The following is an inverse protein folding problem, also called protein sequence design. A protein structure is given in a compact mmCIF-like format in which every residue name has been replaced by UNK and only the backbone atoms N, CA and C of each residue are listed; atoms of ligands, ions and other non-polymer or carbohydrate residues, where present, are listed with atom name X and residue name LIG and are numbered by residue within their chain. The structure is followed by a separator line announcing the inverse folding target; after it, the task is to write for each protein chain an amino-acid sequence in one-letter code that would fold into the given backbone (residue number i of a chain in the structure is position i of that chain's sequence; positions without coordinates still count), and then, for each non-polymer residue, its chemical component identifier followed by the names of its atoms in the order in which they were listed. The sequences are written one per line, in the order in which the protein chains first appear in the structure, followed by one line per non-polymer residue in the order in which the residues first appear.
data_IF_864404303785
#
_entry.id   IF_864404303785
#
_cell.length_a   1.000
_cell.length_b   1.000
_cell.length_c   1.000
_cell.angle_alpha   90.00
_cell.angle_beta   90.00
_cell.angle_gamma   90.00
#
_symmetry.space_group_name_H-M   'P 1'
#
loop_
_entity.id
_entity.type
_entity.pdbx_description
1 polymer ?
#
# COMPACT_ATOMS: atom_id res chain seq x y z
N UNK A 1 23.89 -1.05 -20.08
CA UNK A 1 24.01 -1.66 -21.17
C UNK A 1 22.56 -1.25 -22.34
N UNK A 2 22.56 -0.50 -23.06
CA UNK A 2 21.18 -0.43 -23.58
C UNK A 2 20.37 -1.65 -24.09
N UNK A 3 19.55 -1.86 -24.03
CA UNK A 3 19.03 -2.84 -24.48
C UNK A 3 18.03 -1.69 -25.58
N UNK A 4 18.95 -2.40 -26.98
CA UNK A 4 18.55 -2.01 -28.53
C UNK A 4 16.83 -2.48 -28.66
N UNK A 5 16.02 -2.10 -28.59
CA UNK A 5 14.64 -2.36 -29.38
C UNK A 5 14.51 -2.57 -30.62
N UNK A 6 14.70 -3.57 -31.38
CA UNK A 6 14.96 -3.69 -32.91
C UNK A 6 13.84 -3.03 -33.51
N UNK A 7 13.37 -2.09 -34.19
CA UNK A 7 12.32 -1.82 -35.00
C UNK A 7 11.92 -2.12 -36.06
N UNK A 8 11.40 -3.21 -35.94
CA UNK A 8 10.23 -3.34 -37.34
C UNK A 8 8.63 -2.64 -37.17
N UNK A 9 8.22 -2.13 -38.10
CA UNK A 9 6.63 -1.60 -38.18
C UNK A 9 6.17 -2.31 -38.61
N UNK A 10 5.21 -2.83 -37.92
CA UNK A 10 3.85 -3.38 -38.20
C UNK A 10 2.94 -3.20 -37.56
N UNK A 11 1.89 -2.25 -37.58
CA UNK A 11 0.50 -1.34 -37.89
C UNK A 11 -0.44 -2.83 -37.20
N UNK A 12 -0.18 -3.04 -35.89
CA UNK A 12 -1.41 -3.90 -34.74
C UNK A 12 -1.37 -3.31 -33.70
N UNK A 13 -2.34 -3.70 -32.55
CA UNK A 13 -2.47 -3.04 -31.40
C UNK A 13 -1.12 -3.37 -30.72
N UNK A 14 -0.44 -2.67 -30.14
CA UNK A 14 0.73 -3.28 -29.30
C UNK A 14 0.30 -3.96 -28.34
N UNK A 15 0.78 -4.94 -28.14
CA UNK A 15 0.96 -6.23 -27.06
C UNK A 15 2.07 -5.71 -26.44
N UNK A 16 1.52 -4.90 -25.13
CA UNK A 16 2.78 -4.68 -24.45
C UNK A 16 3.38 -6.06 -23.94
N UNK A 17 4.68 -6.08 -23.69
CA UNK A 17 5.42 -7.46 -23.81
C UNK A 17 5.22 -7.85 -22.55
N UNK A 18 4.66 -9.35 -21.81
CA UNK A 18 4.56 -9.97 -20.87
C UNK A 18 5.64 -10.00 -20.38
N UNK A 19 5.53 -9.38 -18.66
CA UNK A 19 6.49 -8.90 -17.62
C UNK A 19 6.26 -10.14 -16.46
N UNK A 20 7.10 -10.69 -16.43
CA UNK A 20 7.00 -11.70 -14.72
C UNK A 20 7.45 -10.73 -13.38
N UNK A 21 6.07 -10.54 -13.03
CA UNK A 21 6.38 -9.65 -11.81
C UNK A 21 6.46 -10.67 -10.19
N UNK A 22 7.22 -10.21 -9.73
CA UNK A 22 6.75 -10.54 -7.83
C UNK A 22 6.52 -9.72 -7.46
N UNK A 23 5.15 -9.84 -6.74
CA UNK A 23 5.12 -8.98 -5.51
C UNK A 23 5.17 -9.39 -4.32
N UNK A 24 5.68 -9.18 -3.71
CA UNK A 24 5.62 -9.63 -1.55
C UNK A 24 4.38 -8.83 -1.35
N UNK A 25 3.93 -9.52 -0.23
CA UNK A 25 2.91 -9.17 0.67
C UNK A 25 1.85 -9.47 -0.48
N UNK A 26 2.08 -10.14 -1.23
CA UNK A 26 0.70 -9.98 -2.57
C UNK A 26 -0.59 -10.35 -1.51
N UNK A 27 -0.47 -11.38 -0.46
CA UNK A 27 -1.70 -11.75 0.20
C UNK A 27 -2.48 -10.45 1.04
N UNK A 28 -1.94 -9.36 1.19
CA UNK A 28 -2.37 -8.43 1.59
C UNK A 28 -3.43 -7.22 1.24
N UNK A 29 -4.13 -6.07 1.97
CA UNK A 29 -4.90 -5.48 1.32
C UNK A 29 -4.00 -4.76 -0.31
N UNK A 30 -3.27 -4.05 0.13
CA UNK A 30 -2.96 -3.22 -1.32
C UNK A 30 -2.29 -4.22 -2.18
N UNK A 31 -1.90 -5.39 -1.77
CA UNK A 31 -0.94 -5.96 -2.73
C UNK A 31 -2.18 -7.18 -3.44
N UNK A 32 -3.25 -7.62 -2.79
CA UNK A 32 -4.27 -8.07 -3.40
C UNK A 32 -4.52 -7.91 -5.17
N UNK A 33 -5.07 -6.59 -4.38
CA UNK A 33 -5.48 -5.06 -5.72
C UNK A 33 -4.33 -5.16 -7.27
N UNK A 34 -2.72 -4.91 -6.32
CA UNK A 34 -1.96 -4.69 -7.40
C UNK A 34 -1.61 -5.63 -8.24
N UNK A 35 -2.42 -7.19 -7.42
CA UNK A 35 -1.89 -8.13 -8.32
C UNK A 35 -2.92 -8.54 -9.40
N UNK A 36 -4.34 -7.84 -9.02
CA UNK A 36 -4.88 -8.27 -10.08
C UNK A 36 -5.17 -7.16 -10.82
N UNK A 37 -4.81 -6.06 -10.35
CA UNK A 37 -4.43 -5.09 -11.60
C UNK A 37 -3.30 -5.44 -12.58
N UNK A 38 -2.20 -6.29 -12.33
CA UNK A 38 -1.27 -6.40 -13.22
C UNK A 38 -1.60 -7.97 -13.87
N UNK A 39 -2.47 -8.58 -13.63
CA UNK A 39 -3.45 -10.06 -14.03
C UNK A 39 -3.96 -9.19 -15.16
N UNK A 40 -5.05 -8.09 -14.85
CA UNK A 40 -5.54 -7.31 -16.25
C UNK A 40 -5.02 -6.60 -17.12
N UNK A 41 -3.77 -6.49 -16.65
CA UNK A 41 -2.89 -5.53 -17.46
C UNK A 41 -2.53 -6.92 -18.75
N UNK A 42 -2.25 -8.05 -18.05
CA UNK A 42 -1.81 -9.17 -19.20
C UNK A 42 -0.57 -9.59 -18.72
N UNK A 43 0.10 -9.21 -17.40
CA UNK A 43 1.19 -9.97 -16.81
C UNK A 43 1.08 -11.01 -15.98
N UNK A 44 2.59 -11.99 -16.36
CA UNK A 44 2.51 -13.12 -15.12
C UNK A 44 3.09 -12.47 -14.20
N UNK A 45 2.03 -13.28 -13.04
CA UNK A 45 2.52 -12.34 -11.68
C UNK A 45 2.56 -13.78 -10.72
N UNK A 46 3.54 -13.38 -9.57
CA UNK A 46 3.89 -14.28 -8.60
C UNK A 46 3.62 -13.87 -7.84
N UNK A 47 2.77 -13.22 -6.28
CA UNK A 47 2.45 -12.98 -5.05
C UNK A 47 3.23 -13.64 -4.29
N UNK A 48 4.28 -13.35 -3.56
CA UNK A 48 4.99 -13.92 -2.42
C UNK A 48 3.94 -13.74 -1.01
N UNK A 49 3.61 -14.32 -0.38
CA UNK A 49 2.75 -14.58 1.22
C UNK A 49 3.39 -14.95 1.98
N UNK A 50 3.43 -14.21 3.24
CA UNK A 50 3.53 -14.59 4.01
C UNK A 50 3.52 -16.44 4.55
N UNK A 51 4.21 -17.07 5.19
CA UNK A 51 4.26 -18.54 5.55
C UNK A 51 3.53 -18.40 6.36
N UNK A 52 2.08 -19.41 6.18
CA UNK A 52 1.53 -19.58 7.42
C UNK A 52 1.32 -21.35 7.75
N UNK A 53 0.60 -21.61 8.85
CA UNK A 53 0.46 -23.17 8.64
C UNK A 53 -0.72 -23.60 8.18
N UNK A 54 -2.07 -22.74 7.73
CA UNK A 54 -2.94 -22.60 7.27
C UNK A 54 -2.67 -22.85 5.73
N UNK A 55 -2.04 -22.58 5.18
CA UNK A 55 -1.76 -22.43 3.69
C UNK A 55 -2.78 -21.81 2.55
N UNK A 56 -2.98 -20.60 3.68
CA UNK A 56 -3.77 -19.12 3.00
C UNK A 56 -2.91 -18.15 2.73
N UNK A 57 -3.15 -17.70 1.77
CA UNK A 57 -2.86 -16.43 0.95
C UNK A 57 -4.05 -15.50 1.30
N UNK A 58 -4.21 -15.21 2.21
CA UNK A 58 -5.06 -14.14 2.37
C UNK A 58 -6.39 -13.62 1.71
N UNK A 59 -6.70 -12.32 0.98
CA UNK A 59 -7.32 -12.07 -0.29
C UNK A 59 -7.21 -12.35 -1.36
N UNK A 60 -6.22 -13.08 -1.49
CA UNK A 60 -6.17 -14.07 -2.64
C UNK A 60 -7.02 -15.03 -2.45
N UNK A 61 -7.04 -16.02 -1.46
CA UNK A 61 -7.98 -16.87 -1.26
C UNK A 61 -9.06 -17.07 -1.84
N UNK A 62 -9.83 -17.72 -2.70
CA UNK A 62 -10.99 -18.26 -3.24
C UNK A 62 -11.51 -17.02 -4.17
N UNK A 63 -10.33 -16.12 -4.84
CA UNK A 63 -10.51 -15.15 -6.01
C UNK A 63 -10.31 -16.06 -7.31
N UNK A 64 -11.73 -16.01 -8.28
CA UNK A 64 -11.36 -16.01 -9.86
C UNK A 64 -9.79 -15.97 -10.50
N UNK A 65 -8.91 -15.61 -10.36
CA UNK A 65 -7.83 -15.85 -10.35
C UNK A 65 -6.38 -16.54 -10.28
N UNK A 66 -6.85 -16.88 -8.78
CA UNK A 66 -6.18 -18.06 -8.23
C UNK A 66 -6.69 -19.27 -8.82
N UNK A 67 -8.02 -19.11 -9.12
CA UNK A 67 -9.04 -20.93 -9.47
C UNK A 67 -8.21 -21.03 -10.97
N UNK A 68 -8.21 -19.47 -11.84
CA UNK A 68 -7.88 -19.72 -12.89
C UNK A 68 -6.24 -19.89 -13.27
N UNK A 69 -5.27 -20.23 -12.33
CA UNK A 69 -4.15 -20.35 -12.45
C UNK A 69 -3.47 -18.65 -12.75
N UNK A 70 -4.39 -17.66 -13.16
CA UNK A 70 -3.87 -16.39 -13.30
C UNK A 70 -2.54 -15.73 -12.43
N UNK A 71 -2.21 -15.91 -11.09
CA UNK A 71 -1.25 -15.38 -9.68
C UNK A 71 -1.17 -16.78 -9.64
N UNK A 72 0.07 -17.08 -9.67
CA UNK A 72 1.42 -17.99 -8.87
C UNK A 72 1.60 -17.14 -7.16
N UNK A 73 1.25 -18.59 -6.02
CA UNK A 73 1.56 -17.91 -4.89
C UNK A 73 2.30 -18.67 -4.65
N UNK A 74 3.55 -18.11 -4.08
CA UNK A 74 4.57 -18.38 -3.21
C UNK A 74 4.87 -18.25 -1.68
N UNK A 75 4.96 -19.32 -0.85
CA UNK A 75 5.20 -18.92 0.73
C UNK A 75 6.78 -18.60 1.48
N UNK A 76 6.78 -17.94 2.03
CA UNK A 76 8.02 -17.30 2.56
C UNK A 76 8.33 -16.42 3.57
N UNK A 77 9.11 -15.75 3.98
CA UNK A 77 9.39 -14.73 4.64
C UNK A 77 10.50 -13.90 4.22
N UNK A 78 10.27 -12.48 3.81
CA UNK A 78 11.38 -11.78 3.64
C UNK A 78 12.29 -11.13 3.89
N UNK A 79 12.54 -11.88 5.69
CA UNK A 79 13.17 -12.12 6.64
C UNK A 79 14.45 -13.18 6.34
N UNK A 80 14.15 -14.06 5.53
CA UNK A 80 14.96 -15.30 5.00
C UNK A 80 15.43 -14.97 3.85
N UNK A 81 16.81 -14.55 3.51
CA UNK A 81 17.45 -14.25 2.46
C UNK A 81 17.54 -15.09 1.20
N UNK A 82 17.54 -16.87 1.75
CA UNK A 82 17.50 -17.45 0.86
C UNK A 82 16.21 -17.87 0.04
N UNK A 83 15.00 -17.86 0.99
CA UNK A 83 13.77 -17.70 0.67
C UNK A 83 13.40 -16.72 -0.12
N UNK A 84 14.01 -15.48 -0.15
CA UNK A 84 13.12 -14.35 -0.84
C UNK A 84 14.41 -14.27 -2.27
N UNK A 85 15.83 -15.06 -2.09
CA UNK A 85 16.39 -15.12 -3.25
C UNK A 85 15.68 -16.50 -4.36
N UNK A 86 15.16 -17.44 -3.72
CA UNK A 86 14.57 -18.23 -4.79
C UNK A 86 13.39 -17.57 -4.97
N UNK A 87 12.77 -16.90 -4.74
CA UNK A 87 11.90 -16.06 -5.04
C UNK A 87 11.83 -15.30 -6.16
N UNK A 88 12.60 -14.38 -6.02
CA UNK A 88 12.44 -13.11 -7.11
C UNK A 88 13.36 -13.99 -8.45
N UNK A 89 14.49 -15.13 -8.11
CA UNK A 89 14.87 -15.57 -9.49
C UNK A 89 14.04 -15.77 -10.85
N UNK A 90 14.37 -15.63 -11.70
CA UNK A 90 13.34 -15.79 -13.19
C UNK A 90 12.21 -14.44 -13.24
N UNK A 91 12.63 -13.36 -12.40
CA UNK A 91 11.17 -12.37 -12.58
C UNK A 91 12.40 -11.13 -13.04
N UNK A 92 11.21 -10.40 -13.74
CA UNK A 92 11.93 -9.40 -14.55
C UNK A 92 11.75 -8.03 -13.58
N UNK A 93 10.55 -8.17 -12.78
CA UNK A 93 10.16 -6.61 -11.95
C UNK A 93 9.96 -7.32 -10.57
N UNK A 94 10.21 -6.67 -9.35
CA UNK A 94 9.59 -7.06 -8.29
C UNK A 94 8.89 -5.29 -7.60
N UNK A 95 7.65 -6.41 -7.19
CA UNK A 95 7.15 -4.74 -5.75
C UNK A 95 7.31 -5.38 -5.02
N UNK A 96 7.73 -4.70 -4.07
CA UNK A 96 8.17 -4.57 -2.57
C UNK A 96 7.04 -4.23 -1.59
N UNK A 97 5.78 -5.13 -1.12
CA UNK A 97 4.81 -4.31 -0.48
C UNK A 97 4.75 -5.13 0.75
N UNK A 98 5.71 -5.82 1.20
CA UNK A 98 5.83 -6.81 2.13
C UNK A 98 5.97 -5.92 3.39
N UNK A 99 5.37 -5.92 4.64
CA UNK A 99 5.60 -4.89 5.59
C UNK A 99 4.83 -4.89 6.85
N UNK A 100 5.18 -4.84 8.18
CA UNK A 100 4.55 -4.63 8.99
C UNK A 100 3.96 -2.99 9.13
N UNK A 101 2.64 -2.46 8.89
CA UNK A 101 2.15 -1.14 8.82
C UNK A 101 1.55 -0.94 10.16
N UNK A 102 1.06 -1.67 11.26
CA UNK A 102 0.10 -1.05 12.05
C UNK A 102 1.07 0.16 12.91
N UNK A 103 1.06 1.20 13.02
CA UNK A 103 1.26 1.80 14.21
C UNK A 103 0.99 1.60 15.71
N UNK A 104 0.11 1.46 15.98
CA UNK A 104 0.05 0.66 17.50
C UNK A 104 0.46 -0.31 18.10
N UNK A 105 0.61 -1.50 16.94
CA UNK A 105 1.44 -2.36 16.95
C UNK A 105 2.58 -2.16 17.04
N UNK A 106 3.19 -1.31 16.25
CA UNK A 106 4.89 -0.86 16.74
C UNK A 106 5.25 -0.32 18.01
N UNK A 107 4.27 -0.21 18.70
CA UNK A 107 5.11 0.47 19.90
C UNK A 107 5.21 -1.19 20.75
N UNK A 108 4.67 -2.13 20.42
CA UNK A 108 4.71 -3.13 21.42
C UNK A 108 5.75 -3.91 21.08
N UNK A 109 6.03 -4.04 19.74
CA UNK A 109 7.03 -4.82 18.97
C UNK A 109 8.05 -4.20 18.16
N UNK A 110 8.40 -2.89 18.30
CA UNK A 110 9.30 -2.21 17.63
C UNK A 110 10.30 -2.88 16.65
N UNK A 111 10.84 -3.49 17.27
CA UNK A 111 11.98 -4.92 16.74
C UNK A 111 11.32 -5.45 15.77
N UNK A 112 10.19 -6.37 15.94
CA UNK A 112 10.01 -6.97 14.32
C UNK A 112 9.47 -6.24 13.25
N UNK A 113 9.51 -3.96 13.50
CA UNK A 113 9.38 -3.37 12.26
C UNK A 113 10.76 -3.66 11.87
N UNK A 114 12.06 -3.70 12.84
CA UNK A 114 13.08 -3.51 11.91
C UNK A 114 13.47 -4.72 11.57
N UNK A 115 13.42 -5.95 11.97
CA UNK A 115 13.45 -6.94 11.22
C UNK A 115 13.19 -7.17 9.87
N UNK A 116 11.54 -6.85 9.61
CA UNK A 116 10.82 -6.48 8.51
C UNK A 116 11.03 -5.70 7.39
N UNK A 117 10.99 -4.67 7.98
CA UNK A 117 10.66 -3.61 6.71
C UNK A 117 12.37 -3.13 6.55
N UNK A 118 13.16 -2.98 7.62
CA UNK A 118 14.55 -2.46 6.97
C UNK A 118 15.36 -4.13 6.83
N UNK A 119 15.34 -5.20 7.43
CA UNK A 119 16.53 -6.38 6.80
C UNK A 119 15.54 -6.89 6.21
N UNK A 120 14.21 -7.01 6.02
CA UNK A 120 13.65 -8.01 4.94
C UNK A 120 13.43 -6.75 3.39
N UNK A 121 13.42 -5.39 3.52
CA UNK A 121 13.74 -4.78 2.32
C UNK A 121 15.06 -4.55 2.19
N UNK A 122 16.32 -5.20 2.68
CA UNK A 122 17.47 -5.24 2.31
C UNK A 122 17.80 -6.70 2.06
N UNK A 123 17.14 -7.78 2.08
CA UNK A 123 17.24 -8.64 2.05
C UNK A 123 16.47 -8.88 -0.10
N UNK A 124 15.14 -8.33 -0.30
CA UNK A 124 14.68 -8.45 -1.34
C UNK A 124 15.59 -7.68 -2.10
N UNK A 125 16.12 -6.17 -2.03
CA UNK A 125 16.50 -5.48 -3.13
C UNK A 125 17.96 -6.23 -3.27
N UNK A 126 18.64 -6.90 -2.45
CA UNK A 126 19.94 -8.14 -2.41
C UNK A 126 19.64 -8.59 -3.55
N UNK A 127 18.81 -9.91 -3.12
CA UNK A 127 18.33 -11.05 -4.23
C UNK A 127 17.97 -10.06 -5.82
N UNK A 128 17.04 -9.07 -5.65
CA UNK A 128 17.37 -8.38 -6.63
C UNK A 128 18.14 -8.32 -7.88
N UNK A 129 19.32 -7.55 -6.75
CA UNK A 129 20.42 -7.13 -7.25
C UNK A 129 21.64 -7.96 -7.58
N UNK A 130 21.12 -9.81 -7.46
CA UNK A 130 22.04 -10.49 -7.27
C UNK A 130 21.09 -11.69 -8.83
N UNK A 131 19.90 -11.39 -9.26
CA UNK A 131 19.01 -11.98 -9.84
C UNK A 131 18.93 -10.66 -10.90
N UNK A 132 19.25 -10.07 -10.97
CA UNK A 132 20.01 -8.71 -11.88
C UNK A 132 18.19 -8.40 -12.48
N UNK A 133 17.29 -8.22 -11.85
CA UNK A 133 16.10 -7.67 -12.69
C UNK A 133 16.10 -6.01 -12.61
N UNK A 134 15.06 -5.64 -13.79
CA UNK A 134 15.29 -4.71 -14.63
C UNK A 134 14.53 -3.33 -13.67
N UNK A 135 13.59 -3.69 -12.50
CA UNK A 135 13.32 -2.89 -11.71
C UNK A 135 12.66 -3.31 -10.20
N UNK A 136 13.13 -2.96 -9.17
CA UNK A 136 12.40 -2.35 -7.97
C UNK A 136 11.33 -1.90 -7.34
N UNK A 137 10.68 -1.85 -7.29
CA UNK A 137 9.50 -1.13 -6.86
C UNK A 137 9.35 -1.51 -5.25
N UNK A 138 9.96 -0.18 -4.57
CA UNK A 138 9.70 -0.15 -3.07
C UNK A 138 8.81 0.69 -2.41
N UNK A 139 8.13 0.17 -1.63
CA UNK A 139 6.86 0.89 -0.99
C UNK A 139 7.57 1.79 -0.02
N UNK A 140 7.66 2.85 0.44
CA UNK A 140 7.47 3.67 1.54
C UNK A 140 6.29 3.87 1.96
N UNK A 141 6.06 5.21 2.89
CA UNK A 141 4.77 5.33 2.78
C UNK A 141 5.05 6.89 2.89
N UNK A 142 3.68 7.65 3.27
CA UNK A 142 3.71 9.45 3.55
C UNK A 142 3.71 9.61 5.06
N UNK A 143 3.77 8.31 6.12
CA UNK A 143 4.40 8.82 7.51
C UNK A 143 5.73 8.80 8.12
N UNK A 144 6.88 8.90 7.03
CA UNK A 144 8.13 9.45 7.07
C UNK A 144 8.18 10.56 7.18
N UNK A 145 7.09 11.25 6.63
CA UNK A 145 7.49 12.80 7.04
C UNK A 145 6.62 13.22 8.04
N UNK A 146 6.35 12.44 8.97
CA UNK A 146 5.92 12.80 9.98
C UNK A 146 4.79 13.98 9.73
N UNK A 147 4.40 14.85 10.94
CA UNK A 147 3.22 16.00 10.76
C UNK A 147 4.06 16.90 9.94
N UNK A 148 3.03 17.45 8.86
CA UNK A 148 3.58 17.96 7.75
C UNK A 148 4.27 19.73 8.11
N UNK A 149 5.60 19.87 7.86
CA UNK A 149 6.02 21.35 7.77
C UNK A 149 5.55 22.26 7.06
N UNK A 150 4.85 21.66 5.80
CA UNK A 150 4.62 22.39 5.09
C UNK A 150 3.71 21.41 3.73
N UNK A 151 2.50 22.09 3.33
CA UNK A 151 2.13 21.66 2.03
C UNK A 151 1.48 22.27 1.10
N UNK A 152 0.96 21.42 0.05
CA UNK A 152 1.19 19.93 0.02
C UNK A 152 2.90 19.61 -0.13
N UNK A 153 3.04 18.15 0.94
CA UNK A 153 4.21 17.63 0.84
C UNK A 153 4.53 16.99 -0.63
N UNK A 154 5.42 17.73 -1.10
CA UNK A 154 6.49 17.04 -2.28
C UNK A 154 7.81 16.22 -1.49
N UNK A 155 8.90 15.56 -2.56
CA UNK A 155 9.61 14.69 -2.02
C UNK A 155 10.62 15.19 -1.23
N UNK A 156 11.06 16.06 -1.58
CA UNK A 156 12.03 17.03 -0.69
C UNK A 156 11.62 17.47 0.91
N UNK A 157 10.44 17.36 1.29
CA UNK A 157 10.05 17.89 2.86
C UNK A 157 10.93 16.60 3.67
N UNK A 158 10.88 16.97 4.92
CA UNK A 158 11.60 16.48 5.43
C UNK A 158 11.42 15.27 6.36
N UNK A 159 12.11 14.20 6.41
CA UNK A 159 11.50 12.75 7.22
C UNK A 159 11.69 12.93 8.61
N UNK A 160 10.43 12.82 9.22
CA UNK A 160 10.19 12.77 10.98
C UNK A 160 9.70 11.65 11.69
N UNK A 161 10.55 10.61 11.56
CA UNK A 161 9.98 9.29 12.38
C UNK A 161 9.30 9.40 13.78
N UNK A 162 8.04 9.49 13.71
CA UNK A 162 7.11 10.03 15.14
C UNK A 162 6.64 8.48 15.42
N UNK A 163 6.93 7.42 14.56
CA UNK A 163 6.30 6.21 15.48
C UNK A 163 8.09 4.99 14.97
N UNK A 164 7.65 3.63 15.41
CA UNK A 164 8.73 2.76 15.35
C UNK A 164 8.57 2.57 14.06
N UNK A 165 7.38 2.45 13.20
CA UNK A 165 7.09 2.24 12.22
C UNK A 165 7.67 3.31 10.83
N UNK A 166 7.07 4.54 11.31
CA UNK A 166 7.78 5.54 10.08
C UNK A 166 9.38 5.59 10.43
N UNK A 167 10.08 5.39 11.84
CA UNK A 167 11.26 4.71 11.62
C UNK A 167 11.76 3.98 10.63
N UNK A 168 11.38 2.96 10.73
CA UNK A 168 11.36 1.67 10.12
C UNK A 168 11.25 2.05 9.01
N UNK A 169 10.60 2.69 8.33
CA UNK A 169 10.44 3.07 6.75
C UNK A 169 11.44 3.98 6.32
N UNK A 170 11.65 5.07 6.93
CA UNK A 170 12.62 5.56 6.62
C UNK A 170 13.59 4.69 6.66
N UNK A 171 14.20 4.08 7.61
CA UNK A 171 15.39 3.12 7.26
C UNK A 171 15.54 2.19 5.96
N UNK A 172 14.61 1.89 5.68
CA UNK A 172 14.19 1.18 4.70
C UNK A 172 14.28 1.73 3.03
N UNK A 173 13.82 2.80 3.29
CA UNK A 173 14.24 4.06 2.50
C UNK A 173 15.82 4.07 2.26
N UNK A 174 16.33 4.41 3.15
CA UNK A 174 17.94 4.52 2.87
C UNK A 174 18.55 3.50 3.05
N UNK A 175 18.10 2.79 2.87
CA UNK A 175 18.51 1.06 2.10
C UNK A 175 18.73 0.93 0.60
N UNK A 176 17.05 1.34 0.26
CA UNK A 176 17.35 1.20 -0.58
C UNK A 176 17.80 2.16 -1.89
N UNK A 177 18.19 3.27 -1.41
CA UNK A 177 18.92 4.40 -1.81
C UNK A 177 20.01 3.90 -1.84
N UNK A 178 20.60 3.75 -0.67
CA UNK A 178 22.32 3.13 -1.01
C UNK A 178 22.52 2.26 -2.03
N UNK A 179 21.28 0.79 -2.11
CA UNK A 179 21.76 0.23 -3.13
C UNK A 179 22.01 0.73 -4.38
N UNK A 180 21.01 1.59 -5.03
CA UNK A 180 21.30 2.68 -6.24
C UNK A 180 22.11 3.43 -6.30
N UNK A 181 22.83 3.81 -4.98
CA UNK A 181 23.74 4.66 -4.97
C UNK A 181 25.04 4.09 -4.92
N UNK A 182 25.10 2.83 -3.97
CA UNK A 182 26.45 1.81 -4.53
C UNK A 182 26.96 0.89 -5.29
N UNK A 183 25.67 0.07 -5.81
CA UNK A 183 25.58 -0.77 -6.60
C UNK A 183 24.63 -0.85 -7.93
N UNK A 184 24.09 0.49 -8.39
CA UNK A 184 23.24 0.69 -9.21
C UNK A 184 21.93 -0.10 -9.63
N UNK A 185 21.31 -0.98 -8.12
CA UNK A 185 20.31 -1.88 -8.44
C UNK A 185 19.27 -0.77 -8.85
N UNK A 186 18.64 -1.13 -9.77
CA UNK A 186 17.16 -0.01 -10.65
C UNK A 186 16.01 0.23 -9.35
N UNK A 187 16.02 0.52 -8.31
CA UNK A 187 15.33 1.33 -7.81
C UNK A 187 13.85 2.22 -7.42
N UNK A 188 12.84 2.23 -7.95
CA UNK A 188 12.17 3.17 -7.36
C UNK A 188 11.62 3.17 -6.19
N UNK A 189 11.13 4.00 -5.36
CA UNK A 189 10.34 4.34 -4.16
C UNK A 189 9.06 4.92 -4.32
N UNK A 190 8.01 4.30 -4.10
CA UNK A 190 6.58 5.21 -4.02
C UNK A 190 6.46 5.38 -2.43
N UNK A 191 6.31 6.33 -1.77
CA UNK A 191 5.60 6.91 -0.78
C UNK A 191 3.90 6.82 -0.81
N UNK A 192 2.73 6.00 -0.93
CA UNK A 192 1.73 6.29 -0.77
C UNK A 192 1.12 6.80 0.13
N UNK A 193 0.16 7.74 0.14
CA UNK A 193 -0.56 8.60 1.40
C UNK A 193 -1.51 7.39 1.72
N UNK A 194 -2.45 7.62 2.69
CA UNK A 194 -3.80 6.63 2.94
C UNK A 194 -4.37 6.09 1.98
N UNK A 195 -4.10 4.75 1.61
CA UNK A 195 -4.97 4.01 1.18
C UNK A 195 -6.24 3.79 1.56
N UNK A 196 -7.27 3.50 0.96
CA UNK A 196 -8.63 2.91 1.26
C UNK A 196 -9.22 2.31 0.57
N UNK A 197 -9.82 1.28 1.01
CA UNK A 197 -11.21 0.81 -0.26
C UNK A 197 -11.33 -0.64 0.84
N UNK A 198 -12.05 -1.55 -0.24
CA UNK A 198 -12.45 -2.83 -0.05
C UNK A 198 -10.92 -4.36 0.40
N UNK A 199 -11.42 -4.85 0.99
CA UNK A 199 -10.36 -5.71 1.61
C UNK A 199 -9.50 -4.88 2.93
N UNK A 200 -9.40 -3.47 3.18
CA UNK A 200 -8.90 -3.13 4.28
C UNK A 200 -8.90 -3.67 5.19
N UNK A 201 -7.91 -3.39 6.05
CA UNK A 201 -7.60 -4.31 7.69
C UNK A 201 -8.76 -3.42 8.58
N UNK A 202 -9.49 -3.80 9.44
CA UNK A 202 -10.28 -3.54 10.72
C UNK A 202 -9.75 -2.27 11.68
N UNK A 203 -8.33 -2.62 11.39
CA UNK A 203 -7.64 -2.10 12.39
C UNK A 203 -7.89 -0.27 11.79
N UNK A 204 -7.75 0.04 10.18
CA UNK A 204 -8.09 1.18 10.17
C UNK A 204 -9.43 1.90 10.35
N UNK A 205 -9.39 3.33 9.98
CA UNK A 205 -10.16 3.92 10.91
C UNK A 205 -12.11 3.89 9.62
N UNK A 206 -11.73 3.81 8.39
CA UNK A 206 -12.49 3.53 7.42
C UNK A 206 -13.26 2.22 7.58
N UNK A 207 -12.40 1.12 7.87
CA UNK A 207 -13.24 -0.58 7.78
C UNK A 207 -13.95 -0.50 9.59
N UNK A 208 -13.43 0.10 10.46
CA UNK A 208 -13.91 0.35 11.69
C UNK A 208 -15.07 0.78 11.90
N UNK A 209 -14.98 1.83 11.38
CA UNK A 209 -16.27 3.09 11.93
C UNK A 209 -17.21 1.94 10.54
N UNK A 210 -16.91 1.57 9.43
CA UNK A 210 -17.82 0.77 8.66
C UNK A 210 -18.72 -0.58 9.15
N UNK A 211 -17.81 -1.12 9.96
CA UNK A 211 -18.05 -2.40 10.68
C UNK A 211 -19.11 -2.22 12.20
N UNK A 212 -18.82 -0.91 12.83
CA UNK A 212 -19.20 -0.43 13.58
C UNK A 212 -20.79 -0.02 13.12
N UNK A 213 -20.58 0.83 11.85
CA UNK A 213 -22.32 1.71 11.61
C UNK A 213 -23.24 0.10 10.49
N UNK A 214 -22.53 -0.93 10.46
CA UNK A 214 -23.44 -2.03 9.97
C UNK A 214 -23.48 -3.00 10.87
N UNK A 215 -22.84 -3.12 12.12
CA UNK A 215 -23.43 -4.02 13.34
C UNK A 215 -25.06 -3.59 14.09
N UNK A 216 -25.20 -2.48 13.59
CA UNK A 216 -26.25 -1.38 14.05
C UNK A 216 -26.04 -0.74 15.40
N UNK A 217 -24.77 -0.81 16.12
CA UNK A 217 -24.53 0.17 17.28
C UNK A 217 -25.48 1.63 16.95
N UNK A 218 -25.78 1.94 18.59
CA UNK A 218 -26.33 3.46 18.65
C UNK A 218 -24.88 4.33 18.79
N UNK A 219 -23.94 4.00 19.00
CA UNK A 219 -22.61 4.76 18.81
C UNK A 219 -21.41 4.58 18.35
N UNK A 220 -20.63 4.93 17.86
CA UNK A 220 -19.76 4.29 17.68
C UNK A 220 -18.42 4.81 18.66
N UNK A 221 -16.99 4.02 18.42
CA UNK A 221 -16.03 4.34 19.51
C UNK A 221 -14.69 4.65 18.76
N UNK A 222 -14.04 5.66 18.75
CA UNK A 222 -13.02 6.12 17.58
C UNK A 222 -11.75 6.95 18.90
N UNK A 223 -10.89 7.04 17.84
CA UNK A 223 -9.58 8.20 18.42
C UNK A 223 -10.05 9.10 17.97
N UNK A 224 -9.13 10.21 17.52
CA UNK A 224 -8.66 11.45 17.10
C UNK A 224 -9.35 11.66 16.14
N UNK A 225 -10.46 12.90 15.65
CA UNK A 225 -10.94 13.06 14.22
C UNK A 225 -10.39 13.92 13.55
N UNK A 226 -9.64 15.18 14.54
CA UNK A 226 -9.26 16.37 14.24
C UNK A 226 -8.33 16.26 12.73
N UNK A 227 -7.57 14.75 13.13
CA UNK A 227 -5.74 14.72 12.03
C UNK A 227 -6.73 14.73 10.67
N UNK A 228 -5.72 15.51 9.84
CA UNK A 228 -6.27 15.22 8.52
C UNK A 228 -5.21 14.68 7.67
N UNK A 229 -5.75 13.57 6.51
CA UNK A 229 -5.50 12.98 5.82
C UNK A 229 -5.92 12.92 4.06
N UNK A 230 -5.01 13.27 3.51
CA UNK A 230 -4.80 12.58 1.66
C UNK A 230 -5.21 10.93 1.81
N UNK A 231 -6.36 10.88 1.12
CA UNK A 231 -6.87 9.30 1.43
C UNK A 231 -7.14 8.86 -0.25
N UNK A 232 -6.32 7.80 -0.97
CA UNK A 232 -6.27 7.40 -2.45
C UNK A 232 -7.42 5.97 -2.55
N UNK A 233 -7.89 6.15 -3.12
CA UNK A 233 -8.75 5.21 -3.57
C UNK A 233 -8.21 3.61 -4.20
N UNK A 234 -8.17 2.73 -3.44
CA UNK A 234 -7.09 1.13 -3.96
C UNK A 234 -6.96 1.07 -5.05
N UNK A 235 -7.63 1.10 -6.01
CA UNK A 235 -7.85 0.52 -7.16
C UNK A 235 -6.51 1.80 -7.92
N UNK A 236 -6.85 2.95 -7.59
CA UNK A 236 -6.17 4.30 -8.26
C UNK A 236 -4.27 4.25 -7.37
N UNK A 237 -4.41 3.55 -6.44
CA UNK A 237 -3.15 3.18 -5.55
C UNK A 237 -2.72 1.72 -6.69
N UNK A 238 -3.26 0.97 -7.02
CA UNK A 238 -2.93 -0.05 -7.67
C UNK A 238 -2.42 0.23 -8.86
N UNK A 239 -3.01 1.05 -9.80
CA UNK A 239 -2.73 1.63 -11.16
C UNK A 239 -1.54 1.96 -11.05
N UNK A 240 -1.45 3.11 -10.08
CA UNK A 240 -0.32 3.99 -9.36
C UNK A 240 1.38 3.11 -9.63
N UNK A 241 1.09 1.50 -8.58
CA UNK A 241 1.70 0.81 -8.89
C UNK A 241 2.24 -0.22 -10.00
N UNK A 242 0.88 -0.10 -10.93
CA UNK A 242 1.33 -0.56 -12.08
C UNK A 242 2.37 0.22 -13.47
N UNK A 243 1.41 1.89 -13.00
CA UNK A 243 2.10 2.79 -14.04
C UNK A 243 3.95 2.44 -13.42
N UNK A 244 4.38 2.63 -12.21
CA UNK A 244 5.61 2.96 -11.65
C UNK A 244 6.47 1.18 -12.44
N UNK A 245 6.05 0.16 -12.47
CA UNK A 245 6.91 -1.04 -12.52
C UNK A 245 7.12 -1.04 -14.06
N UNK A 246 6.04 -0.49 -14.71
CA UNK A 246 6.01 -0.70 -16.38
C UNK A 246 6.67 0.54 -16.81
N UNK A 247 7.07 1.73 -16.13
CA UNK A 247 7.56 2.78 -16.55
C UNK A 247 9.04 2.70 -16.96
N UNK A 248 9.46 3.37 -17.98
CA UNK A 248 11.03 3.47 -18.38
C UNK A 248 12.15 4.19 -17.36
N UNK A 249 11.44 5.16 -16.39
CA UNK A 249 11.83 5.97 -16.02
C UNK A 249 12.09 5.98 -14.33
N UNK A 250 12.26 7.09 -13.48
CA UNK A 250 12.47 7.04 -12.28
C UNK A 250 13.19 6.40 -11.65
N UNK A 251 14.65 5.65 -12.03
CA UNK A 251 15.08 4.98 -10.86
C UNK A 251 15.90 6.07 -10.07
N UNK A 252 16.35 4.92 -8.98
CA UNK A 252 16.95 5.95 -7.90
C UNK A 252 16.53 7.32 -7.07
N UNK A 253 14.79 7.35 -7.42
CA UNK A 253 13.74 8.60 -7.12
C UNK A 253 13.12 7.73 -6.69
N UNK A 254 12.70 8.82 -5.65
CA UNK A 254 11.48 8.81 -4.73
C UNK A 254 9.89 9.59 -5.39
N UNK A 255 9.27 8.57 -5.13
CA UNK A 255 7.72 9.30 -5.51
C UNK A 255 6.69 9.23 -4.80
N UNK A 256 6.00 10.42 -4.24
CA UNK A 256 4.76 10.67 -3.83
C UNK A 256 3.43 9.95 -5.00
N UNK A 257 2.98 9.38 -3.95
CA UNK A 257 1.43 8.72 -4.61
C UNK A 257 0.20 9.38 -3.69
N UNK A 258 -0.59 10.08 -3.77
CA UNK A 258 -1.83 10.23 -3.19
C UNK A 258 -2.98 11.35 -3.91
N UNK A 259 -4.04 11.59 -3.42
CA UNK A 259 -5.02 11.96 -4.37
C UNK A 259 -5.66 13.44 -4.70
N UNK A 260 -4.58 13.99 -3.34
CA UNK A 260 -4.27 15.55 -4.19
C UNK A 260 -5.18 16.30 -3.28
N UNK A 261 -5.89 15.61 -2.21
CA UNK A 261 -7.31 16.27 -1.87
C UNK A 261 -7.08 15.90 0.13
N UNK A 262 -7.04 16.76 1.18
CA UNK A 262 -7.27 16.67 1.82
C UNK A 262 -8.35 16.16 2.88
N UNK A 263 -8.52 16.06 3.65
CA UNK A 263 -9.87 15.66 4.59
C UNK A 263 -9.78 15.19 6.02
N UNK A 264 -10.33 16.11 7.19
CA UNK A 264 -9.99 15.80 8.05
C UNK A 264 -10.59 13.77 8.77
N UNK A 265 -10.59 13.30 9.58
CA UNK A 265 -10.87 11.82 10.21
C UNK A 265 -12.53 12.42 10.78
N UNK A 266 -12.63 13.33 10.89
CA UNK A 266 -14.54 13.78 11.07
C UNK A 266 -15.06 13.58 10.19
N UNK A 267 -14.59 14.65 9.06
CA UNK A 267 -15.49 14.81 8.27
C UNK A 267 -15.47 13.40 6.88
N UNK A 268 -14.53 12.42 6.97
CA UNK A 268 -15.22 10.92 6.80
C UNK A 268 -16.00 10.00 7.08
N UNK A 269 -16.14 10.77 8.42
CA UNK A 269 -17.31 9.50 9.74
C UNK A 269 -18.62 9.90 9.22
N UNK A 270 -18.61 11.41 9.36
CA UNK A 270 -20.02 12.13 8.48
C UNK A 270 -20.02 11.30 6.95
N UNK A 271 -19.33 11.81 5.73
CA UNK A 271 -19.84 10.89 4.97
C UNK A 271 -20.24 9.85 5.13
N UNK A 272 -19.82 8.85 6.08
CA UNK A 272 -19.73 7.17 5.58
C UNK A 272 -21.00 7.12 7.36
N UNK A 273 -21.67 8.38 7.92
CA UNK A 273 -23.05 8.00 8.63
C UNK A 273 -23.96 8.43 7.15
N UNK A 274 -23.56 9.64 6.15
CA UNK A 274 -24.77 9.94 5.29
C UNK A 274 -24.98 8.78 4.05
N UNK A 275 -23.59 7.90 3.89
CA UNK A 275 -23.86 6.76 3.26
C UNK A 275 -24.16 5.62 3.64
N UNK A 276 -24.43 5.38 4.86
CA UNK A 276 -25.03 4.45 5.86
C UNK A 276 -26.87 4.51 5.79
N UNK A 277 -26.50 5.91 5.83
CA UNK A 277 -28.49 6.42 6.55
C UNK A 277 -28.68 6.29 7.64
N UNK A 278 -27.48 6.28 8.86
CA UNK A 278 -28.09 6.25 10.11
C UNK A 278 -27.19 7.50 10.76
N UNK A 279 -27.75 7.52 11.62
CA UNK A 279 -27.20 9.25 12.92
C UNK A 279 -26.75 8.36 13.92
N UNK A 280 -25.42 8.13 14.19
CA UNK A 280 -25.13 7.54 15.42
C UNK A 280 -23.99 8.51 16.23
N UNK A 281 -23.83 8.54 17.75
CA UNK A 281 -23.27 8.67 18.82
C UNK A 281 -22.08 8.51 18.33
N UNK A 282 -21.04 9.87 18.45
CA UNK A 282 -19.21 9.34 18.39
C UNK A 282 -18.73 9.42 19.79
N UNK A 283 -18.26 8.51 20.44
CA UNK A 283 -17.66 8.39 21.70
C UNK A 283 -16.15 8.56 21.40
N UNK A 284 -15.46 9.50 21.94
CA UNK A 284 -14.49 8.87 21.92
C UNK A 284 -13.53 8.36 23.02
N UNK A 285 -12.59 6.95 22.94
CA UNK A 285 -12.02 5.47 23.13
C UNK A 285 -10.50 5.72 23.33
N UNK A 286 -10.15 6.21 24.27
CA UNK A 286 -8.46 6.28 24.57
C UNK A 286 -7.76 5.66 24.53
N UNK A 287 -8.24 4.30 24.37
CA UNK A 287 -7.33 3.19 24.03
C UNK A 287 -6.73 3.20 22.18
N UNK A 288 -7.75 4.01 21.60
CA UNK A 288 -7.43 4.50 20.36
C UNK A 288 -6.67 5.67 19.75
N UNK A 289 -6.17 6.38 21.09
CA UNK A 289 -6.03 7.78 20.58
C UNK A 289 -4.05 7.11 20.95
N UNK A 290 -3.39 7.84 19.98
CA UNK A 290 -2.00 7.63 20.02
C UNK A 290 -1.39 8.77 20.70
N UNK A 291 -0.01 8.33 21.15
CA UNK A 291 0.71 9.30 22.10
C UNK A 291 0.86 10.62 21.19
N UNK A 292 0.65 11.44 22.11
CA UNK A 292 0.04 12.95 21.84
C UNK A 292 2.13 13.54 20.43
N UNK A 293 3.05 13.26 20.86
CA UNK A 293 4.02 13.25 19.83
C UNK A 293 3.79 12.36 18.38
N UNK A 294 3.77 11.48 18.97
CA UNK A 294 3.40 10.11 18.05
C UNK A 294 2.34 10.64 16.68
N UNK A 295 1.47 11.09 17.44
CA UNK A 295 0.48 11.67 16.32
C UNK A 295 0.73 12.25 14.86
N UNK A 296 0.37 12.29 13.75
CA UNK A 296 0.59 12.64 12.33
C UNK A 296 -0.91 13.79 12.29
N UNK A 297 -0.45 14.71 12.63
CA UNK A 297 -1.96 15.58 12.54
C UNK A 297 -1.98 15.92 10.93
N UNK A 298 -1.21 16.06 10.22
CA UNK A 298 -1.30 16.14 8.94
C UNK A 298 -0.94 15.70 7.45
N UNK A 299 -1.42 15.39 6.63
CA UNK A 299 -0.64 14.67 5.86
C UNK A 299 -1.50 15.28 4.28
N UNK A 300 -1.33 15.91 2.86
CA UNK A 300 -1.44 16.02 1.98
C UNK A 300 -0.37 16.08 1.09
N UNK A 301 -1.03 15.24 -0.01
CA UNK A 301 0.38 15.04 -1.50
C UNK A 301 0.31 16.39 -2.37
N UNK A 302 1.26 16.15 -2.56
CA UNK A 302 1.97 16.80 -4.17
C UNK A 302 2.35 15.38 -5.17
N UNK A 303 1.64 15.09 -5.61
CA UNK A 303 1.73 14.20 -6.53
C UNK A 303 1.74 14.02 -7.87
N UNK A 304 2.41 15.51 -8.35
CA UNK A 304 2.90 16.23 -9.80
C UNK A 304 4.12 15.87 -10.11
N UNK A 305 4.66 14.93 -9.39
CA UNK A 305 6.27 14.13 -9.65
C UNK A 305 5.91 12.64 -10.58
N UNK A 306 4.82 12.10 -9.89
CA UNK A 306 4.77 10.76 -10.24
C UNK A 306 3.52 10.91 -11.48
N UNK A 307 2.96 12.23 -12.06
CA UNK A 307 2.26 12.39 -12.84
C UNK A 307 3.22 12.40 -14.00
N UNK A 308 4.08 13.36 -14.01
CA UNK A 308 5.10 13.74 -14.90
C UNK A 308 5.60 12.49 -15.46
N UNK A 309 6.19 11.49 -14.34
CA UNK A 309 7.18 10.36 -14.45
C UNK A 309 6.85 9.46 -15.40
N UNK A 310 5.10 9.12 -15.00
CA UNK A 310 4.26 7.81 -15.40
C UNK A 310 3.01 7.90 -16.00
N UNK A 311 2.95 9.65 -15.55
CA UNK A 311 1.77 9.58 -16.39
C UNK A 311 0.19 9.38 -15.56
N UNK A 312 0.27 9.27 -14.12
CA UNK A 312 -0.69 8.32 -13.42
C UNK A 312 -1.19 9.69 -12.61
N UNK A 313 -2.57 9.36 -12.31
CA UNK A 313 -3.56 10.42 -11.82
C UNK A 313 -4.39 9.60 -11.27
N UNK A 314 -4.72 9.89 -10.01
CA UNK A 314 -6.01 9.00 -9.17
C UNK A 314 -7.51 9.64 -10.24
N UNK A 315 -8.26 8.45 -10.54
CA UNK A 315 -9.56 8.68 -10.94
C UNK A 315 -10.61 9.17 -10.02
N UNK A 316 -10.66 8.72 -8.57
CA UNK A 316 -11.37 8.99 -7.58
C UNK A 316 -10.77 10.38 -6.65
N UNK A 317 -10.32 11.27 -7.37
CA UNK A 317 -9.44 12.37 -6.67
C UNK A 317 -10.98 13.29 -6.06
N UNK A 318 -10.33 14.30 -5.11
CA UNK A 318 -11.27 15.16 -4.64
C UNK A 318 -12.42 14.70 -3.75
N UNK A 319 -13.37 15.38 -3.48
CA UNK A 319 -14.41 15.15 -2.37
C UNK A 319 -15.53 14.48 -2.95
N UNK A 320 -16.55 14.74 -4.55
CA UNK A 320 -17.00 13.53 -5.10
C UNK A 320 -16.51 12.03 -5.17
N UNK A 321 -14.57 12.01 -5.65
CA UNK A 321 -14.39 10.77 -6.30
C UNK A 321 -14.54 9.97 -4.57
N UNK A 322 -13.80 10.71 -3.70
CA UNK A 322 -13.59 10.51 -2.31
C UNK A 322 -14.93 9.85 -1.65
N UNK A 323 -16.11 10.68 -1.98
CA UNK A 323 -17.34 9.60 -1.52
C UNK A 323 -17.77 8.51 -2.43
N UNK A 324 -17.49 9.04 -3.76
CA UNK A 324 -17.75 7.48 -4.86
C UNK A 324 -17.20 6.22 -3.88
N UNK A 325 -15.29 6.30 -3.35
CA UNK A 325 -14.86 5.82 -3.31
C UNK A 325 -15.65 5.13 -1.77
N UNK A 326 -15.85 5.96 -1.21
CA UNK A 326 -16.13 5.45 0.14
C UNK A 326 -17.70 4.77 0.31
N UNK A 327 -18.66 4.55 -0.48
CA UNK A 327 -19.75 4.40 -0.99
C UNK A 327 -19.68 3.12 -1.65
N UNK A 328 -18.61 2.54 -2.32
CA UNK A 328 -18.12 1.11 -2.78
C UNK A 328 -17.12 0.18 -1.96
N UNK A 329 -16.42 1.11 -1.17
CA UNK A 329 -16.03 0.87 0.17
C UNK A 329 -17.00 -0.26 0.95
N UNK A 330 -18.19 0.84 1.65
CA UNK A 330 -19.02 0.57 2.71
C UNK A 330 -20.01 -0.32 1.80
N UNK A 331 -20.05 -0.90 0.52
CA UNK A 331 -21.17 -2.01 -0.58
C UNK A 331 -20.20 -3.12 -0.03
N UNK A 332 -18.96 -3.08 -0.20
CA UNK A 332 -17.93 -3.91 -0.24
C UNK A 332 -18.45 -4.82 1.30
N UNK A 333 -18.28 -3.90 2.26
CA UNK A 333 -18.20 -4.16 3.48
C UNK A 333 -19.35 -4.90 4.09
N UNK A 334 -20.42 -4.34 3.42
CA UNK A 334 -21.68 -4.57 3.93
C UNK A 334 -22.13 -6.46 2.76
N UNK A 335 -21.77 -6.18 2.02
CA UNK A 335 -21.82 -7.83 0.82
C UNK A 335 -20.94 -9.02 1.70
N UNK A 336 -19.84 -8.12 2.26
CA UNK A 336 -18.93 -9.46 2.62
C UNK A 336 -18.79 -9.57 3.88
N UNK A 337 -19.86 -8.95 4.76
CA UNK A 337 -19.51 -8.68 6.24
C UNK A 337 -19.55 -10.39 6.77
N UNK A 338 -20.05 -11.90 6.68
CA UNK A 338 -19.51 -12.76 7.22
C UNK A 338 -18.46 -13.62 6.81
N UNK A 339 -17.57 -13.08 5.49
CA UNK A 339 -16.54 -13.55 5.39
C UNK A 339 -14.80 -13.09 5.63
N UNK A 340 -15.41 -11.47 6.32
CA UNK A 340 -14.19 -10.78 6.70
C UNK A 340 -13.66 -11.04 7.68
N UNK A 341 -14.55 -12.04 8.90
CA UNK A 341 -14.35 -12.66 9.94
C UNK A 341 -14.14 -10.83 11.14
N UNK A 342 -14.72 -9.44 10.74
CA UNK A 342 -14.51 -7.84 11.56
C UNK A 342 -15.35 -8.34 12.75
N UNK A 343 -15.22 -8.07 13.98
CA UNK A 343 -16.27 -7.55 14.63
C UNK A 343 -15.82 -5.80 15.11
N UNK A 344 -17.32 -5.31 15.53
CA UNK A 344 -17.47 -4.48 16.01
C UNK A 344 -17.59 -4.13 17.41
N UNK A 345 -17.60 -5.08 18.07
CA UNK A 345 -16.93 -5.13 19.57
C UNK A 345 -15.46 -4.90 19.81
N UNK A 346 -14.81 -5.47 19.08
CA UNK A 346 -13.18 -5.64 18.95
C UNK A 346 -12.33 -4.77 18.55
N UNK A 347 -11.47 -4.00 19.35
CA UNK A 347 -10.42 -2.74 18.86
C UNK A 347 -9.21 -4.35 18.48
N UNK A 348 -8.70 -3.92 17.33
CA UNK A 348 -7.93 -4.58 16.25
C UNK A 348 -6.40 -3.65 16.86
N UNK A 349 -5.54 -4.08 16.91
CA UNK A 349 -3.85 -3.32 17.19
C UNK A 349 -3.12 -3.57 16.11
#
# INVERSE_FOLDING_TARGET
MAIKLGQTRRSGPEVEAEVKLLVTGGEGFLGSHVCEELIRAGHEVTAYSLYNSFGKAGWLDGGDYVADGAVRIEFGDVRDADSIQSAVDGHDVVIHLAALIAIPYSYQAPRSYIETNVIGTMNVIEAARRAGVARVVHTSTSEVYGTAQYVPIDEKHPLVGQSPYSASKIGADQVAHSYWSSFGVPVTTVRPFNTYGPRQSQRALIPSVIVQLLSGAASISLGSLTPTRDLTFVTDSAEGFRAVAEGSGGLGEVFNMGSGFEISMGEVVEMLSEISGRKVEITEDAARVRPENSEVERLWSDSSKIESAFGWKPANAGRDGLHKGLERTYAWFRDNSNETGYDAARYVV
#
